data_IF_418848271966
#
_entry.id   IF_418848271966
#
_cell.length_a   1.000
_cell.length_b   1.000
_cell.length_c   1.000
_cell.angle_alpha   90.00
_cell.angle_beta   90.00
_cell.angle_gamma   90.00
#
_symmetry.space_group_name_H-M   'P 1'
#
loop_
_entity.id
_entity.type
_entity.pdbx_description
1 polymer ?
2 non-polymer ?
3 non-polymer ?
4 water ?
#
# COMPACT_ATOMS: atom_id res chain seq x y z
N UNK A 1 -16.88 0.27 7.59
CA UNK A 1 -16.22 0.92 6.43
C UNK A 1 -15.25 2.00 6.92
N UNK A 2 -14.00 1.99 6.44
CA UNK A 2 -12.97 2.99 6.82
C UNK A 2 -12.65 3.90 5.64
N UNK A 3 -12.60 5.19 5.90
CA UNK A 3 -12.10 6.22 4.93
C UNK A 3 -10.60 6.37 5.13
N UNK A 4 -9.81 6.07 4.10
CA UNK A 4 -8.32 6.05 4.20
C UNK A 4 -7.79 7.41 3.77
N UNK A 5 -6.60 7.83 4.27
CA UNK A 5 -5.93 9.01 3.75
C UNK A 5 -5.50 8.82 2.28
N UNK A 6 -5.60 9.90 1.52
CA UNK A 6 -5.36 9.91 0.05
C UNK A 6 -4.07 10.67 -0.25
N UNK A 7 -3.20 10.05 -1.01
CA UNK A 7 -1.93 10.64 -1.49
C UNK A 7 -2.25 11.78 -2.44
N UNK A 8 -1.53 12.88 -2.32
CA UNK A 8 -1.65 14.06 -3.23
C UNK A 8 -0.44 14.13 -4.16
N UNK A 9 -0.69 14.71 -5.32
CA UNK A 9 0.30 15.03 -6.37
C UNK A 9 1.54 15.61 -5.70
N UNK A 10 2.73 15.14 -6.08
CA UNK A 10 3.99 15.49 -5.42
C UNK A 10 4.47 14.34 -4.56
N UNK A 11 3.56 13.46 -4.11
CA UNK A 11 3.97 12.31 -3.26
C UNK A 11 4.45 11.17 -4.17
N UNK A 12 5.57 10.55 -3.81
CA UNK A 12 6.30 9.59 -4.68
C UNK A 12 5.52 8.29 -4.88
N UNK A 13 4.67 7.89 -3.92
CA UNK A 13 3.84 6.66 -3.98
C UNK A 13 3.04 6.67 -5.29
N UNK A 14 2.63 7.85 -5.74
CA UNK A 14 1.76 8.06 -6.93
C UNK A 14 2.54 7.84 -8.22
N UNK A 15 3.86 7.81 -8.18
CA UNK A 15 4.69 7.69 -9.42
C UNK A 15 5.28 6.29 -9.62
N UNK A 16 4.96 5.31 -8.79
CA UNK A 16 5.56 3.95 -8.93
C UNK A 16 4.70 3.11 -9.90
N UNK A 17 5.24 1.99 -10.31
CA UNK A 17 4.43 0.91 -10.95
C UNK A 17 3.97 -0.04 -9.87
N UNK A 18 2.68 -0.14 -9.64
CA UNK A 18 2.08 -0.96 -8.57
C UNK A 18 2.30 -2.45 -8.85
N UNK A 19 2.49 -3.24 -7.80
CA UNK A 19 2.80 -4.68 -7.91
C UNK A 19 1.51 -5.47 -8.12
N UNK A 20 1.50 -6.55 -8.93
CA UNK A 20 0.31 -7.36 -9.10
C UNK A 20 -0.04 -8.02 -7.77
N UNK A 21 -1.32 -8.29 -7.60
CA UNK A 21 -1.89 -9.08 -6.48
C UNK A 21 -1.53 -10.54 -6.75
N UNK A 22 -1.02 -11.26 -5.75
CA UNK A 22 -0.65 -12.69 -5.85
C UNK A 22 -1.93 -13.55 -5.76
N UNK A 23 -1.86 -14.74 -6.30
CA UNK A 23 -2.98 -15.71 -6.30
C UNK A 23 -3.47 -15.97 -4.86
N UNK A 24 -2.59 -16.08 -3.87
CA UNK A 24 -3.05 -16.44 -2.51
C UNK A 24 -3.74 -15.24 -1.86
N UNK A 25 -3.71 -14.06 -2.47
CA UNK A 25 -4.50 -12.92 -1.95
C UNK A 25 -5.94 -13.01 -2.44
N UNK A 26 -6.20 -13.76 -3.50
CA UNK A 26 -7.54 -13.81 -4.12
C UNK A 26 -8.46 -14.53 -3.13
N UNK A 27 -9.68 -14.01 -2.99
CA UNK A 27 -10.77 -14.63 -2.20
C UNK A 27 -10.40 -14.60 -0.70
N UNK A 28 -9.66 -13.57 -0.26
CA UNK A 28 -9.13 -13.45 1.12
C UNK A 28 -9.85 -12.32 1.83
N UNK A 29 -10.00 -12.40 3.16
CA UNK A 29 -10.63 -11.28 3.92
C UNK A 29 -9.76 -10.03 3.73
N UNK A 30 -8.45 -10.21 3.63
CA UNK A 30 -7.46 -9.15 3.39
C UNK A 30 -7.86 -8.39 2.11
N UNK A 31 -8.12 -9.10 1.01
CA UNK A 31 -8.43 -8.40 -0.26
C UNK A 31 -9.82 -7.75 -0.18
N UNK A 32 -10.81 -8.40 0.44
CA UNK A 32 -12.17 -7.80 0.58
C UNK A 32 -12.09 -6.51 1.41
N UNK A 33 -11.34 -6.50 2.50
CA UNK A 33 -11.22 -5.33 3.41
C UNK A 33 -10.46 -4.20 2.70
N UNK A 34 -9.44 -4.53 1.89
CA UNK A 34 -8.73 -3.49 1.08
C UNK A 34 -9.74 -2.81 0.13
N UNK A 35 -10.52 -3.60 -0.61
CA UNK A 35 -11.50 -3.09 -1.59
C UNK A 35 -12.62 -2.31 -0.89
N UNK A 36 -13.07 -2.78 0.27
CA UNK A 36 -14.14 -2.11 1.03
C UNK A 36 -13.67 -0.70 1.46
N UNK A 37 -12.43 -0.59 1.94
CA UNK A 37 -11.85 0.66 2.47
C UNK A 37 -11.57 1.63 1.29
N UNK A 38 -11.16 1.09 0.14
CA UNK A 38 -11.02 1.86 -1.11
C UNK A 38 -12.40 2.39 -1.54
N UNK A 39 -13.41 1.52 -1.52
CA UNK A 39 -14.80 1.89 -1.90
C UNK A 39 -15.28 3.05 -1.01
N UNK A 40 -15.13 2.93 0.30
CA UNK A 40 -15.56 3.96 1.29
C UNK A 40 -14.82 5.25 0.99
N UNK A 41 -13.51 5.19 0.72
CA UNK A 41 -12.70 6.40 0.43
C UNK A 41 -13.25 7.11 -0.81
N UNK A 42 -13.48 6.35 -1.88
CA UNK A 42 -14.04 6.87 -3.15
C UNK A 42 -15.39 7.58 -2.85
N UNK A 43 -16.31 6.92 -2.14
CA UNK A 43 -17.64 7.53 -1.86
C UNK A 43 -17.50 8.80 -1.00
N UNK A 44 -16.68 8.77 0.05
CA UNK A 44 -16.41 9.95 0.93
C UNK A 44 -16.14 11.21 0.10
N UNK A 45 -15.45 11.07 -1.02
CA UNK A 45 -14.97 12.20 -1.85
C UNK A 45 -15.87 12.36 -3.07
N UNK A 46 -16.97 11.63 -3.16
CA UNK A 46 -17.83 11.59 -4.37
C UNK A 46 -17.01 11.27 -5.63
N UNK A 47 -16.07 10.34 -5.54
CA UNK A 47 -15.31 9.94 -6.74
C UNK A 47 -16.10 8.96 -7.60
N UNK A 48 -15.67 8.76 -8.83
CA UNK A 48 -16.25 7.74 -9.75
C UNK A 48 -15.24 6.61 -9.95
N UNK A 49 -14.10 6.67 -9.28
CA UNK A 49 -13.08 5.63 -9.39
C UNK A 49 -11.99 5.80 -8.36
N UNK A 50 -11.15 4.79 -8.19
CA UNK A 50 -10.03 4.91 -7.22
C UNK A 50 -9.07 3.78 -7.53
N UNK A 51 -7.81 4.01 -7.22
CA UNK A 51 -6.72 3.05 -7.44
C UNK A 51 -5.96 2.93 -6.14
N UNK A 52 -5.46 1.74 -5.84
CA UNK A 52 -4.85 1.42 -4.53
C UNK A 52 -3.69 2.36 -4.25
N UNK A 53 -2.84 2.78 -5.23
CA UNK A 53 -1.72 3.69 -4.94
C UNK A 53 -2.16 4.98 -4.25
N UNK A 54 -3.38 5.47 -4.54
CA UNK A 54 -3.92 6.75 -4.03
C UNK A 54 -4.16 6.66 -2.53
N UNK A 55 -4.23 5.45 -1.98
CA UNK A 55 -4.35 5.19 -0.52
C UNK A 55 -3.09 4.48 -0.01
N UNK A 56 -1.95 4.68 -0.69
CA UNK A 56 -0.59 4.28 -0.25
C UNK A 56 -0.42 2.76 -0.33
N UNK A 57 -1.24 2.10 -1.14
CA UNK A 57 -1.12 0.64 -1.38
C UNK A 57 -0.63 0.42 -2.80
N UNK A 58 0.64 0.07 -2.96
CA UNK A 58 1.26 -0.08 -4.30
C UNK A 58 0.95 -1.46 -4.88
N UNK A 59 -0.32 -1.70 -5.14
CA UNK A 59 -0.91 -2.97 -5.59
C UNK A 59 -1.90 -2.68 -6.72
N UNK A 60 -2.07 -3.63 -7.65
CA UNK A 60 -2.90 -3.45 -8.86
C UNK A 60 -4.37 -3.79 -8.56
N UNK A 61 -5.03 -2.91 -7.82
CA UNK A 61 -6.49 -2.95 -7.57
C UNK A 61 -7.08 -1.59 -7.92
N UNK A 62 -8.17 -1.57 -8.69
CA UNK A 62 -8.90 -0.30 -9.02
C UNK A 62 -10.40 -0.55 -8.79
N UNK A 63 -11.13 0.54 -8.70
CA UNK A 63 -12.61 0.55 -8.63
C UNK A 63 -13.07 1.51 -9.72
N UNK A 64 -13.99 1.08 -10.55
CA UNK A 64 -14.66 1.98 -11.53
C UNK A 64 -16.16 2.03 -11.18
N UNK A 65 -16.72 3.23 -11.02
CA UNK A 65 -18.11 3.49 -10.58
C UNK A 65 -18.66 4.76 -11.24
N UNK A 66 -18.89 4.71 -12.55
CA UNK A 66 -19.51 5.80 -13.35
C UNK A 66 -20.82 6.33 -12.75
N UNK A 67 -21.10 7.62 -12.92
CA UNK A 67 -22.46 8.21 -12.85
C UNK A 67 -22.53 9.42 -13.80
N UNK A 68 -23.73 9.76 -14.34
CA UNK A 68 -23.85 10.80 -15.36
C UNK A 68 -23.65 12.18 -14.71
N UNK A 69 -23.13 13.17 -15.47
CA UNK A 69 -23.21 14.61 -15.13
C UNK A 69 -22.98 15.43 -16.41
N UNK A 75 -24.20 9.03 -19.48
CA UNK A 75 -23.24 8.09 -18.84
C UNK A 75 -23.96 7.21 -17.82
N UNK A 76 -23.62 5.91 -17.74
CA UNK A 76 -24.28 5.03 -16.79
C UNK A 76 -24.14 5.48 -15.33
N UNK A 77 -25.18 5.20 -14.55
CA UNK A 77 -25.13 5.03 -13.08
C UNK A 77 -24.74 3.56 -12.82
N UNK A 78 -23.53 3.34 -12.31
CA UNK A 78 -22.83 2.04 -12.33
C UNK A 78 -22.40 1.71 -10.90
N UNK A 79 -22.80 0.58 -10.32
CA UNK A 79 -22.28 0.25 -8.97
C UNK A 79 -20.80 -0.15 -9.16
N UNK A 80 -20.00 0.16 -8.15
CA UNK A 80 -18.53 0.03 -8.18
C UNK A 80 -18.21 -1.36 -8.73
N UNK A 81 -17.39 -1.48 -9.76
CA UNK A 81 -16.77 -2.81 -10.01
C UNK A 81 -15.26 -2.74 -9.68
N UNK A 82 -14.89 -3.67 -8.82
CA UNK A 82 -13.50 -3.84 -8.29
C UNK A 82 -12.71 -4.69 -9.28
N UNK A 83 -11.58 -4.18 -9.77
CA UNK A 83 -10.77 -4.94 -10.77
C UNK A 83 -9.42 -5.21 -10.17
N UNK A 84 -9.10 -6.49 -10.04
CA UNK A 84 -7.79 -6.97 -9.57
C UNK A 84 -6.95 -7.28 -10.80
N UNK A 85 -5.70 -6.80 -10.82
CA UNK A 85 -4.72 -7.05 -11.91
C UNK A 85 -5.35 -6.73 -13.26
N UNK A 86 -5.97 -5.53 -13.43
CA UNK A 86 -6.61 -5.19 -14.69
C UNK A 86 -5.54 -5.00 -15.76
N UNK A 87 -5.87 -5.42 -16.99
CA UNK A 87 -5.02 -5.28 -18.19
C UNK A 87 -5.91 -4.81 -19.34
N UNK A 88 -5.53 -3.70 -19.95
CA UNK A 88 -6.20 -3.21 -21.16
C UNK A 88 -5.55 -3.97 -22.32
N UNK A 89 -6.29 -4.86 -22.98
CA UNK A 89 -5.84 -5.69 -24.12
C UNK A 89 -5.86 -4.86 -25.41
N UNK A 90 -6.77 -3.90 -25.50
CA UNK A 90 -6.96 -3.10 -26.72
C UNK A 90 -7.60 -1.76 -26.40
N UNK A 91 -7.04 -0.73 -27.00
CA UNK A 91 -7.55 0.66 -27.08
C UNK A 91 -8.12 0.87 -28.48
N UNK A 92 -9.34 1.38 -28.59
CA UNK A 92 -9.94 1.73 -29.89
C UNK A 92 -9.08 2.78 -30.61
N UNK A 93 -9.20 2.79 -31.93
CA UNK A 93 -8.71 3.85 -32.83
C UNK A 93 -9.44 5.18 -32.53
N UNK A 94 -10.74 5.16 -32.26
CA UNK A 94 -11.50 6.40 -32.00
C UNK A 94 -11.13 6.93 -30.60
N UNK A 95 -11.00 8.23 -30.53
CA UNK A 95 -10.36 8.94 -29.42
C UNK A 95 -11.23 10.17 -29.16
N UNK A 96 -11.68 10.39 -27.93
CA UNK A 96 -12.54 11.54 -27.58
C UNK A 96 -11.90 12.27 -26.40
N UNK A 97 -12.20 13.55 -26.30
CA UNK A 97 -11.70 14.43 -25.23
C UNK A 97 -12.82 14.48 -24.18
N UNK A 98 -12.48 14.29 -22.91
CA UNK A 98 -13.47 14.42 -21.83
C UNK A 98 -12.87 15.02 -20.58
N UNK A 99 -13.74 15.63 -19.79
CA UNK A 99 -13.37 16.28 -18.50
C UNK A 99 -13.02 15.21 -17.46
N UNK A 100 -11.90 15.40 -16.81
CA UNK A 100 -11.42 14.48 -15.76
C UNK A 100 -11.10 15.33 -14.54
N UNK A 101 -11.35 14.78 -13.36
CA UNK A 101 -10.74 15.23 -12.09
C UNK A 101 -10.00 14.06 -11.45
N UNK A 102 -9.40 14.30 -10.29
CA UNK A 102 -8.63 13.26 -9.58
C UNK A 102 -8.69 13.51 -8.08
N UNK A 103 -8.89 12.48 -7.25
CA UNK A 103 -8.83 12.67 -5.76
C UNK A 103 -7.40 13.04 -5.36
N UNK A 104 -6.37 12.72 -6.16
CA UNK A 104 -4.96 13.04 -5.82
C UNK A 104 -4.55 14.41 -6.37
N UNK A 105 -5.43 15.07 -7.12
CA UNK A 105 -5.20 16.45 -7.66
C UNK A 105 -6.47 17.23 -7.42
N UNK A 106 -6.83 17.52 -6.16
CA UNK A 106 -8.19 17.99 -5.85
C UNK A 106 -8.52 19.39 -6.39
N UNK A 107 -7.50 20.16 -6.73
CA UNK A 107 -7.58 21.59 -7.10
C UNK A 107 -7.76 21.79 -8.61
N UNK A 108 -7.64 20.76 -9.46
CA UNK A 108 -7.65 20.97 -10.94
C UNK A 108 -8.51 19.93 -11.63
N UNK A 109 -9.21 20.36 -12.68
CA UNK A 109 -9.92 19.47 -13.61
C UNK A 109 -9.38 19.83 -14.99
N UNK A 110 -9.60 18.97 -15.98
CA UNK A 110 -9.18 19.28 -17.36
C UNK A 110 -9.69 18.26 -18.37
N UNK A 111 -9.40 18.57 -19.62
CA UNK A 111 -9.77 17.77 -20.80
C UNK A 111 -8.63 16.81 -21.07
N UNK A 112 -8.96 15.53 -21.16
CA UNK A 112 -7.97 14.48 -21.48
C UNK A 112 -8.50 13.68 -22.67
N UNK A 113 -7.62 13.43 -23.63
CA UNK A 113 -7.91 12.59 -24.80
C UNK A 113 -7.84 11.12 -24.33
N UNK A 114 -8.91 10.35 -24.51
CA UNK A 114 -8.92 8.92 -24.11
C UNK A 114 -9.42 8.10 -25.29
N UNK A 115 -9.07 6.82 -25.34
CA UNK A 115 -9.76 5.88 -26.25
C UNK A 115 -11.26 5.89 -25.86
N UNK A 116 -12.13 6.01 -26.87
CA UNK A 116 -13.60 5.91 -26.72
C UNK A 116 -13.96 4.51 -26.19
N UNK A 117 -13.22 3.46 -26.53
CA UNK A 117 -13.51 2.15 -25.91
C UNK A 117 -12.24 1.33 -25.67
N UNK A 118 -12.25 0.53 -24.60
CA UNK A 118 -11.11 -0.33 -24.19
C UNK A 118 -11.65 -1.71 -23.89
N UNK A 119 -10.90 -2.71 -24.28
CA UNK A 119 -11.18 -4.11 -23.89
C UNK A 119 -10.26 -4.41 -22.70
N UNK A 120 -10.88 -4.75 -21.58
CA UNK A 120 -10.23 -4.91 -20.27
C UNK A 120 -10.44 -6.31 -19.75
N UNK A 121 -9.34 -6.96 -19.37
CA UNK A 121 -9.36 -8.25 -18.69
C UNK A 121 -8.90 -8.06 -17.25
N UNK A 122 -9.63 -8.63 -16.30
CA UNK A 122 -9.36 -8.45 -14.85
C UNK A 122 -9.88 -9.63 -14.04
N UNK A 123 -9.47 -9.67 -12.78
CA UNK A 123 -9.93 -10.67 -11.79
C UNK A 123 -10.91 -9.99 -10.85
N UNK A 124 -11.97 -10.69 -10.47
CA UNK A 124 -12.86 -10.24 -9.38
C UNK A 124 -12.13 -10.45 -8.06
N UNK A 125 -12.70 -9.97 -6.96
CA UNK A 125 -12.11 -10.19 -5.61
C UNK A 125 -12.04 -11.69 -5.32
N UNK A 126 -12.93 -12.48 -5.92
CA UNK A 126 -12.95 -13.96 -5.72
C UNK A 126 -11.93 -14.62 -6.62
N UNK A 127 -11.40 -13.91 -7.62
CA UNK A 127 -10.35 -14.45 -8.50
C UNK A 127 -10.96 -14.98 -9.78
N UNK A 128 -12.20 -14.63 -10.11
CA UNK A 128 -12.80 -14.97 -11.42
C UNK A 128 -12.25 -14.03 -12.51
N UNK A 129 -11.89 -14.58 -13.66
CA UNK A 129 -11.40 -13.83 -14.83
C UNK A 129 -12.59 -13.29 -15.61
N UNK A 130 -12.59 -11.99 -15.89
CA UNK A 130 -13.65 -11.28 -16.63
C UNK A 130 -12.98 -10.52 -17.78
N UNK A 131 -13.63 -10.48 -18.92
CA UNK A 131 -13.24 -9.58 -20.01
C UNK A 131 -14.46 -8.78 -20.45
N UNK A 132 -14.36 -7.46 -20.44
CA UNK A 132 -15.49 -6.55 -20.78
C UNK A 132 -14.96 -5.39 -21.63
N UNK A 133 -15.79 -4.92 -22.54
CA UNK A 133 -15.47 -3.68 -23.27
C UNK A 133 -16.21 -2.52 -22.62
N UNK A 134 -15.46 -1.49 -22.21
CA UNK A 134 -15.99 -0.22 -21.65
C UNK A 134 -16.02 0.81 -22.77
N UNK A 135 -17.07 1.62 -22.77
CA UNK A 135 -17.34 2.74 -23.72
C UNK A 135 -17.43 4.02 -22.91
N UNK A 136 -17.09 5.14 -23.52
CA UNK A 136 -17.44 6.48 -23.02
C UNK A 136 -16.82 6.78 -21.69
N UNK A 137 -17.62 7.29 -20.76
CA UNK A 137 -17.11 7.83 -19.49
C UNK A 137 -16.46 6.70 -18.69
N UNK A 138 -17.12 5.53 -18.55
CA UNK A 138 -16.51 4.37 -17.90
C UNK A 138 -15.15 3.96 -18.48
N UNK A 139 -14.98 4.04 -19.80
CA UNK A 139 -13.70 3.79 -20.49
C UNK A 139 -12.64 4.79 -20.04
N UNK A 140 -13.03 6.05 -19.93
CA UNK A 140 -12.14 7.16 -19.49
C UNK A 140 -11.72 6.85 -18.04
N UNK A 141 -12.62 6.30 -17.24
CA UNK A 141 -12.33 6.08 -15.80
C UNK A 141 -11.37 4.90 -15.68
N UNK A 142 -11.55 3.88 -16.50
CA UNK A 142 -10.68 2.69 -16.50
C UNK A 142 -9.27 3.12 -16.88
N UNK A 143 -9.15 3.90 -17.94
CA UNK A 143 -7.85 4.37 -18.45
C UNK A 143 -7.17 5.24 -17.37
N UNK A 144 -7.93 6.08 -16.69
CA UNK A 144 -7.43 6.96 -15.60
C UNK A 144 -6.88 6.11 -14.44
N UNK A 145 -7.64 5.10 -14.01
CA UNK A 145 -7.26 4.25 -12.85
C UNK A 145 -6.05 3.38 -13.21
N UNK A 146 -6.04 2.78 -14.38
CA UNK A 146 -4.85 2.00 -14.83
C UNK A 146 -3.63 2.94 -14.88
N UNK A 147 -3.77 4.16 -15.36
CA UNK A 147 -2.64 5.13 -15.34
C UNK A 147 -2.11 5.28 -13.90
N UNK A 148 -2.97 5.30 -12.87
CA UNK A 148 -2.53 5.37 -11.45
C UNK A 148 -1.63 4.17 -11.10
N UNK A 149 -1.95 2.98 -11.64
CA UNK A 149 -1.19 1.74 -11.35
C UNK A 149 0.19 1.82 -12.00
N UNK A 150 0.30 2.61 -13.07
CA UNK A 150 1.53 2.77 -13.89
C UNK A 150 2.23 4.09 -13.54
N UNK A 151 1.86 4.76 -12.45
CA UNK A 151 2.59 5.94 -11.96
C UNK A 151 2.30 7.19 -12.78
N UNK A 152 1.08 7.36 -13.30
CA UNK A 152 0.76 8.49 -14.24
C UNK A 152 -0.46 9.23 -13.70
N UNK A 153 -0.37 10.56 -13.62
CA UNK A 153 -1.52 11.44 -13.26
C UNK A 153 -2.10 12.09 -14.52
N UNK A 154 -3.38 12.39 -14.50
CA UNK A 154 -4.13 12.88 -15.70
C UNK A 154 -3.53 14.21 -16.21
N UNK A 155 -2.95 15.04 -15.34
CA UNK A 155 -2.34 16.36 -15.75
C UNK A 155 -1.17 16.10 -16.71
N UNK A 156 -0.52 14.93 -16.64
CA UNK A 156 0.62 14.62 -17.53
C UNK A 156 0.09 14.31 -18.94
N UNK A 157 -1.21 14.08 -19.11
CA UNK A 157 -1.81 13.73 -20.43
C UNK A 157 -2.54 14.92 -21.06
N UNK A 158 -2.40 16.14 -20.53
CA UNK A 158 -3.03 17.34 -21.16
C UNK A 158 -1.96 18.07 -21.96
N UNK B 1 -4.87 -17.24 6.66
CA UNK B 1 -4.11 -15.96 6.71
C UNK B 1 -3.24 -15.81 5.47
N UNK B 2 -3.22 -14.61 4.91
CA UNK B 2 -2.57 -14.34 3.59
C UNK B 2 -1.08 -14.14 3.81
N UNK B 3 -0.25 -14.73 2.96
CA UNK B 3 1.18 -14.32 2.81
C UNK B 3 1.31 -13.33 1.65
N UNK B 4 1.88 -12.16 1.89
CA UNK B 4 1.89 -11.07 0.89
C UNK B 4 3.19 -11.16 0.12
N UNK B 5 3.19 -10.85 -1.19
CA UNK B 5 4.45 -10.67 -1.90
C UNK B 5 5.32 -9.59 -1.21
N UNK B 6 6.62 -9.84 -1.21
CA UNK B 6 7.65 -9.02 -0.52
C UNK B 6 8.46 -8.30 -1.56
N UNK B 7 8.55 -6.97 -1.47
CA UNK B 7 9.38 -6.14 -2.36
C UNK B 7 10.86 -6.44 -2.09
N UNK B 8 11.68 -6.51 -3.14
CA UNK B 8 13.13 -6.77 -2.98
C UNK B 8 13.93 -5.50 -3.27
N UNK B 9 15.14 -5.45 -2.72
CA UNK B 9 16.11 -4.35 -2.92
C UNK B 9 16.10 -3.95 -4.39
N UNK B 10 16.03 -2.64 -4.64
CA UNK B 10 15.99 -2.07 -5.98
C UNK B 10 14.56 -1.71 -6.38
N UNK B 11 13.53 -2.17 -5.65
CA UNK B 11 12.15 -1.70 -5.92
C UNK B 11 11.99 -0.37 -5.19
N UNK B 12 11.38 0.61 -5.85
CA UNK B 12 11.33 2.02 -5.39
C UNK B 12 10.46 2.12 -4.13
N UNK B 13 9.47 1.23 -3.96
CA UNK B 13 8.59 1.25 -2.75
C UNK B 13 9.42 1.25 -1.45
N UNK B 14 10.57 0.59 -1.45
CA UNK B 14 11.46 0.41 -0.26
C UNK B 14 12.18 1.73 0.05
N UNK B 15 12.16 2.68 -0.87
CA UNK B 15 12.92 3.95 -0.80
C UNK B 15 12.02 5.12 -0.34
N UNK B 16 10.72 4.94 -0.10
CA UNK B 16 9.83 6.08 0.25
C UNK B 16 9.84 6.34 1.75
N UNK B 17 9.33 7.49 2.14
CA UNK B 17 8.90 7.74 3.56
C UNK B 17 7.45 7.26 3.67
N UNK B 18 7.21 6.21 4.44
CA UNK B 18 5.85 5.66 4.62
C UNK B 18 4.99 6.72 5.31
N UNK B 19 3.70 6.74 4.95
CA UNK B 19 2.68 7.65 5.49
C UNK B 19 2.19 7.15 6.85
N UNK B 20 2.00 8.07 7.82
CA UNK B 20 1.39 7.70 9.10
C UNK B 20 0.01 7.06 8.88
N UNK B 21 -0.33 6.11 9.71
CA UNK B 21 -1.72 5.59 9.78
C UNK B 21 -2.64 6.71 10.30
N UNK B 22 -3.84 6.88 9.71
CA UNK B 22 -4.85 7.89 10.11
C UNK B 22 -5.64 7.41 11.35
N UNK B 23 -6.27 8.34 12.07
CA UNK B 23 -7.27 8.06 13.12
C UNK B 23 -8.40 7.16 12.57
N UNK B 24 -8.85 7.39 11.33
CA UNK B 24 -9.96 6.62 10.70
C UNK B 24 -9.63 5.13 10.76
N UNK B 25 -8.38 4.76 10.57
CA UNK B 25 -7.97 3.34 10.39
C UNK B 25 -7.80 2.64 11.74
N UNK B 26 -7.65 3.37 12.84
CA UNK B 26 -7.45 2.67 14.14
C UNK B 26 -8.71 1.89 14.51
N UNK B 27 -8.50 0.70 15.04
CA UNK B 27 -9.56 -0.21 15.53
C UNK B 27 -10.50 -0.62 14.38
N UNK B 28 -9.96 -0.75 13.16
CA UNK B 28 -10.72 -1.14 11.95
C UNK B 28 -10.40 -2.59 11.55
N UNK B 29 -11.34 -3.25 10.89
CA UNK B 29 -11.08 -4.58 10.30
C UNK B 29 -9.92 -4.44 9.33
N UNK B 30 -9.89 -3.35 8.56
CA UNK B 30 -8.80 -3.07 7.59
C UNK B 30 -7.43 -3.22 8.30
N UNK B 31 -7.27 -2.55 9.42
CA UNK B 31 -5.94 -2.44 10.07
C UNK B 31 -5.61 -3.77 10.72
N UNK B 32 -6.59 -4.46 11.30
CA UNK B 32 -6.36 -5.83 11.84
C UNK B 32 -5.92 -6.80 10.73
N UNK B 33 -6.54 -6.74 9.55
CA UNK B 33 -6.24 -7.67 8.43
C UNK B 33 -4.84 -7.34 7.88
N UNK B 34 -4.49 -6.05 7.79
CA UNK B 34 -3.11 -5.65 7.44
C UNK B 34 -2.14 -6.26 8.44
N UNK B 35 -2.31 -6.10 9.75
CA UNK B 35 -1.32 -6.62 10.73
C UNK B 35 -1.26 -8.14 10.60
N UNK B 36 -2.39 -8.79 10.37
CA UNK B 36 -2.46 -10.28 10.30
C UNK B 36 -1.70 -10.79 9.07
N UNK B 37 -1.87 -10.16 7.90
CA UNK B 37 -1.16 -10.54 6.65
C UNK B 37 0.34 -10.31 6.84
N UNK B 38 0.70 -9.16 7.42
CA UNK B 38 2.12 -8.86 7.71
C UNK B 38 2.69 -9.94 8.64
N UNK B 39 1.95 -10.30 9.68
CA UNK B 39 2.42 -11.32 10.67
C UNK B 39 2.69 -12.63 9.92
N UNK B 40 1.73 -13.05 9.10
CA UNK B 40 1.79 -14.35 8.39
C UNK B 40 2.97 -14.34 7.43
N UNK B 41 3.20 -13.20 6.75
CA UNK B 41 4.29 -13.04 5.74
C UNK B 41 5.62 -13.22 6.48
N UNK B 42 5.72 -12.59 7.65
CA UNK B 42 6.95 -12.63 8.49
C UNK B 42 7.20 -14.09 8.93
N UNK B 43 6.18 -14.79 9.39
CA UNK B 43 6.31 -16.17 9.93
C UNK B 43 6.69 -17.12 8.79
N UNK B 44 6.04 -17.02 7.64
CA UNK B 44 6.32 -17.91 6.48
C UNK B 44 7.76 -17.72 6.02
N UNK B 45 8.32 -16.52 6.14
CA UNK B 45 9.70 -16.21 5.70
C UNK B 45 10.70 -16.54 6.82
N UNK B 46 10.25 -17.00 7.98
CA UNK B 46 11.06 -17.13 9.22
C UNK B 46 11.75 -15.80 9.56
N UNK B 47 11.00 -14.69 9.49
CA UNK B 47 11.44 -13.36 9.90
C UNK B 47 11.22 -13.16 11.39
N UNK B 48 11.89 -12.18 11.99
CA UNK B 48 11.68 -11.78 13.40
C UNK B 48 11.18 -10.33 13.45
N UNK B 49 10.99 -9.73 12.29
CA UNK B 49 10.38 -8.40 12.13
C UNK B 49 9.88 -8.18 10.71
N UNK B 50 9.00 -7.21 10.52
CA UNK B 50 8.56 -6.80 9.17
C UNK B 50 7.97 -5.39 9.24
N UNK B 51 8.18 -4.65 8.15
CA UNK B 51 7.60 -3.30 7.97
C UNK B 51 6.66 -3.33 6.74
N UNK B 52 5.53 -2.63 6.84
CA UNK B 52 4.51 -2.54 5.76
C UNK B 52 5.12 -2.22 4.40
N UNK B 53 6.10 -1.28 4.25
CA UNK B 53 6.68 -1.05 2.94
C UNK B 53 7.21 -2.31 2.24
N UNK B 54 7.62 -3.30 3.01
CA UNK B 54 8.21 -4.55 2.46
C UNK B 54 7.12 -5.36 1.73
N UNK B 55 5.84 -5.16 2.08
CA UNK B 55 4.69 -5.84 1.40
C UNK B 55 3.88 -4.81 0.59
N UNK B 56 4.57 -3.78 0.06
CA UNK B 56 4.06 -2.75 -0.89
C UNK B 56 2.96 -1.89 -0.29
N UNK B 57 2.93 -1.78 1.03
CA UNK B 57 2.00 -0.91 1.79
C UNK B 57 2.84 0.24 2.38
N UNK B 58 2.72 1.48 1.85
CA UNK B 58 3.53 2.63 2.31
C UNK B 58 2.87 3.30 3.52
N UNK B 59 2.77 2.54 4.61
CA UNK B 59 2.18 2.96 5.90
C UNK B 59 3.14 2.61 7.05
N UNK B 60 3.08 3.41 8.14
CA UNK B 60 4.02 3.29 9.28
C UNK B 60 3.48 2.25 10.26
N UNK B 61 3.62 0.97 9.90
CA UNK B 61 3.23 -0.23 10.70
C UNK B 61 4.41 -1.20 10.67
N UNK B 62 4.84 -1.64 11.84
CA UNK B 62 5.95 -2.61 11.99
C UNK B 62 5.52 -3.70 12.96
N UNK B 63 6.17 -4.85 12.85
CA UNK B 63 6.05 -5.98 13.81
C UNK B 63 7.44 -6.31 14.30
N UNK B 64 7.57 -6.50 15.61
CA UNK B 64 8.82 -6.98 16.26
C UNK B 64 8.47 -8.28 16.98
N UNK B 65 9.18 -9.35 16.67
CA UNK B 65 8.86 -10.72 17.14
C UNK B 65 10.13 -11.56 17.15
N UNK B 66 10.99 -11.35 18.16
CA UNK B 66 12.27 -12.06 18.41
C UNK B 66 12.02 -13.58 18.56
N UNK B 76 16.20 -13.57 21.73
CA UNK B 76 15.47 -14.57 22.52
C UNK B 76 14.01 -14.72 22.04
N UNK B 77 13.16 -15.37 22.86
CA UNK B 77 11.71 -15.52 22.57
C UNK B 77 10.97 -14.27 23.06
N UNK B 78 10.01 -13.77 22.28
CA UNK B 78 9.01 -12.76 22.73
C UNK B 78 7.72 -12.96 21.94
N UNK B 79 6.57 -12.61 22.53
CA UNK B 79 5.27 -12.49 21.81
C UNK B 79 5.36 -11.33 20.81
N UNK B 80 4.91 -11.52 19.57
CA UNK B 80 4.95 -10.53 18.48
C UNK B 80 4.33 -9.19 18.94
N UNK B 81 4.99 -8.04 18.76
CA UNK B 81 4.30 -6.73 19.00
C UNK B 81 4.12 -5.96 17.68
N UNK B 82 2.88 -5.63 17.34
CA UNK B 82 2.50 -4.70 16.25
C UNK B 82 2.57 -3.26 16.78
N UNK B 83 3.25 -2.39 16.05
CA UNK B 83 3.37 -0.96 16.39
C UNK B 83 2.91 -0.06 15.23
N UNK B 84 1.90 0.78 15.48
CA UNK B 84 1.39 1.76 14.50
C UNK B 84 2.07 3.11 14.81
N UNK B 85 2.63 3.76 13.79
CA UNK B 85 3.15 5.14 13.93
C UNK B 85 4.20 5.13 15.05
N UNK B 86 5.13 4.16 15.03
CA UNK B 86 6.16 4.07 16.06
C UNK B 86 7.11 5.27 15.96
N UNK B 87 7.62 5.74 17.10
CA UNK B 87 8.66 6.77 17.14
C UNK B 87 9.70 6.37 18.17
N UNK B 88 10.99 6.40 17.83
CA UNK B 88 12.03 6.15 18.88
C UNK B 88 12.24 7.46 19.65
N UNK B 89 11.84 7.52 20.91
CA UNK B 89 11.88 8.76 21.74
C UNK B 89 13.21 8.79 22.51
N UNK B 90 13.83 7.65 22.73
CA UNK B 90 15.01 7.55 23.61
C UNK B 90 15.84 6.34 23.19
N UNK B 91 17.16 6.45 23.28
CA UNK B 91 18.10 5.36 22.94
C UNK B 91 19.40 5.55 23.70
N UNK B 92 20.08 4.43 23.98
CA UNK B 92 21.35 4.41 24.75
C UNK B 92 22.49 4.92 23.86
N UNK B 93 23.45 5.66 24.43
CA UNK B 93 24.76 5.95 23.77
C UNK B 93 25.47 4.63 23.51
N UNK B 94 25.29 3.66 24.40
CA UNK B 94 25.84 2.30 24.28
C UNK B 94 25.29 1.72 22.96
N UNK B 95 26.22 1.49 22.05
CA UNK B 95 26.08 0.84 20.75
C UNK B 95 26.43 -0.65 20.89
N UNK B 96 25.72 -1.52 20.19
CA UNK B 96 26.19 -2.92 20.00
C UNK B 96 26.15 -3.25 18.50
N UNK B 97 26.86 -4.33 18.16
CA UNK B 97 26.98 -4.78 16.77
C UNK B 97 26.39 -6.19 16.74
N UNK B 98 25.48 -6.42 15.81
CA UNK B 98 24.80 -7.71 15.60
C UNK B 98 24.69 -7.98 14.11
N UNK B 99 24.71 -9.26 13.73
CA UNK B 99 24.41 -9.76 12.37
C UNK B 99 22.97 -9.38 12.00
N UNK B 100 22.75 -8.73 10.86
CA UNK B 100 21.36 -8.53 10.33
C UNK B 100 21.23 -9.19 8.94
N UNK B 101 20.02 -9.65 8.63
CA UNK B 101 19.52 -9.92 7.27
C UNK B 101 18.21 -9.20 7.09
N UNK B 102 17.53 -9.41 5.96
CA UNK B 102 16.37 -8.59 5.57
C UNK B 102 15.53 -9.42 4.59
N UNK B 103 14.24 -9.54 4.83
CA UNK B 103 13.30 -10.24 3.93
C UNK B 103 13.40 -9.59 2.53
N UNK B 104 13.74 -8.31 2.43
CA UNK B 104 13.78 -7.54 1.15
C UNK B 104 15.17 -7.58 0.49
N UNK B 105 16.17 -8.20 1.12
CA UNK B 105 17.56 -8.31 0.56
C UNK B 105 18.00 -9.76 0.75
N UNK B 106 17.43 -10.73 0.00
CA UNK B 106 17.61 -12.14 0.35
C UNK B 106 19.08 -12.55 0.16
N UNK B 107 19.58 -13.44 1.04
CA UNK B 107 20.96 -14.03 1.02
C UNK B 107 21.98 -12.89 1.13
N UNK B 108 21.66 -11.88 1.92
CA UNK B 108 22.60 -10.84 2.37
C UNK B 108 22.62 -10.85 3.91
N UNK B 109 23.81 -10.91 4.48
CA UNK B 109 24.09 -10.92 5.94
C UNK B 109 25.19 -9.89 6.20
N UNK B 110 25.09 -9.14 7.29
CA UNK B 110 26.09 -8.12 7.65
C UNK B 110 25.96 -7.68 9.09
N UNK B 111 27.09 -7.29 9.69
CA UNK B 111 27.16 -6.65 11.03
C UNK B 111 26.61 -5.23 10.92
N UNK B 112 25.68 -4.82 11.79
CA UNK B 112 25.16 -3.41 11.82
C UNK B 112 25.25 -2.89 13.27
N UNK B 113 25.77 -1.67 13.43
CA UNK B 113 25.79 -0.95 14.73
C UNK B 113 24.40 -0.36 15.02
N UNK B 114 23.83 -0.69 16.17
CA UNK B 114 22.51 -0.23 16.64
C UNK B 114 22.70 0.24 18.08
N UNK B 115 21.81 1.11 18.56
CA UNK B 115 21.63 1.39 20.01
C UNK B 115 21.28 0.08 20.71
N UNK B 116 21.82 -0.15 21.91
CA UNK B 116 21.58 -1.39 22.67
C UNK B 116 20.21 -1.28 23.34
N UNK B 117 19.74 -0.06 23.65
CA UNK B 117 18.42 0.19 24.26
C UNK B 117 17.71 1.25 23.42
N UNK B 118 16.39 1.08 23.24
CA UNK B 118 15.52 2.09 22.58
C UNK B 118 14.21 2.13 23.36
N UNK B 119 13.66 3.32 23.52
CA UNK B 119 12.29 3.52 24.03
C UNK B 119 11.44 4.02 22.84
N UNK B 120 10.35 3.29 22.56
CA UNK B 120 9.48 3.51 21.36
C UNK B 120 8.10 3.91 21.85
N UNK B 121 7.58 5.03 21.36
CA UNK B 121 6.15 5.37 21.54
C UNK B 121 5.43 4.89 20.27
N UNK B 122 4.27 4.27 20.42
CA UNK B 122 3.49 3.76 19.26
C UNK B 122 2.03 3.67 19.67
N UNK B 123 1.17 3.51 18.67
CA UNK B 123 -0.25 3.19 18.88
C UNK B 123 -0.44 1.66 18.77
N UNK B 124 -1.28 1.08 19.61
CA UNK B 124 -1.84 -0.28 19.40
C UNK B 124 -2.76 -0.25 18.17
N UNK B 125 -3.13 -1.43 17.70
CA UNK B 125 -4.13 -1.58 16.61
C UNK B 125 -5.47 -0.96 17.02
N UNK B 126 -5.75 -0.87 18.32
CA UNK B 126 -6.98 -0.23 18.88
C UNK B 126 -6.84 1.29 18.93
N UNK B 127 -5.63 1.83 18.86
CA UNK B 127 -5.40 3.29 18.85
C UNK B 127 -4.99 3.87 20.19
N UNK B 128 -4.52 3.04 21.12
CA UNK B 128 -4.04 3.48 22.45
C UNK B 128 -2.56 3.84 22.33
N UNK B 129 -2.17 5.05 22.77
CA UNK B 129 -0.78 5.52 22.79
C UNK B 129 -0.07 4.75 23.89
N UNK B 130 1.07 4.15 23.57
CA UNK B 130 1.78 3.25 24.50
C UNK B 130 3.28 3.54 24.35
N UNK B 131 4.07 3.28 25.38
CA UNK B 131 5.55 3.34 25.32
C UNK B 131 6.11 2.02 25.85
N UNK B 132 7.22 1.58 25.29
CA UNK B 132 7.91 0.32 25.66
C UNK B 132 9.40 0.58 25.48
N UNK B 133 10.23 -0.09 26.27
CA UNK B 133 11.70 -0.06 26.07
C UNK B 133 12.14 -1.46 25.63
N UNK B 134 12.97 -1.52 24.59
CA UNK B 134 13.61 -2.75 24.07
C UNK B 134 15.11 -2.70 24.37
N UNK B 135 15.69 -3.86 24.61
CA UNK B 135 17.13 -4.08 24.84
C UNK B 135 17.58 -5.19 23.89
N UNK B 136 18.83 -5.15 23.45
CA UNK B 136 19.50 -6.26 22.76
C UNK B 136 18.84 -6.52 21.42
N UNK B 137 18.56 -7.80 21.14
CA UNK B 137 18.16 -8.21 19.77
C UNK B 137 16.88 -7.48 19.38
N UNK B 138 15.81 -7.48 20.22
CA UNK B 138 14.59 -6.74 19.89
C UNK B 138 14.82 -5.26 19.57
N UNK B 139 15.81 -4.62 20.19
CA UNK B 139 16.15 -3.20 19.96
C UNK B 139 16.72 -3.05 18.55
N UNK B 140 17.58 -3.97 18.12
CA UNK B 140 18.15 -4.02 16.76
C UNK B 140 17.00 -4.13 15.75
N UNK B 141 16.03 -5.00 16.03
CA UNK B 141 14.88 -5.31 15.13
C UNK B 141 14.03 -4.03 15.05
N UNK B 142 13.71 -3.39 16.18
CA UNK B 142 12.92 -2.11 16.17
C UNK B 142 13.58 -1.10 15.21
N UNK B 143 14.89 -0.90 15.36
CA UNK B 143 15.67 0.11 14.59
C UNK B 143 15.65 -0.23 13.08
N UNK B 144 15.79 -1.51 12.74
CA UNK B 144 15.75 -2.01 11.34
C UNK B 144 14.37 -1.72 10.74
N UNK B 145 13.31 -1.97 11.48
CA UNK B 145 11.93 -1.79 10.98
C UNK B 145 11.65 -0.30 10.83
N UNK B 146 12.08 0.53 11.78
CA UNK B 146 11.86 2.01 11.65
C UNK B 146 12.61 2.50 10.40
N UNK B 147 13.83 2.04 10.15
CA UNK B 147 14.62 2.37 8.94
C UNK B 147 13.78 2.05 7.69
N UNK B 148 13.06 0.93 7.63
CA UNK B 148 12.23 0.60 6.44
C UNK B 148 11.15 1.68 6.23
N UNK B 149 10.54 2.19 7.31
CA UNK B 149 9.50 3.23 7.24
C UNK B 149 10.10 4.53 6.69
N UNK B 150 11.43 4.70 6.79
CA UNK B 150 12.11 5.95 6.38
C UNK B 150 12.91 5.70 5.09
N UNK B 151 12.70 4.57 4.41
CA UNK B 151 13.28 4.33 3.08
C UNK B 151 14.73 3.90 3.14
N UNK B 152 15.19 3.32 4.25
CA UNK B 152 16.61 2.89 4.47
C UNK B 152 16.69 1.36 4.60
N UNK B 153 17.59 0.77 3.82
CA UNK B 153 17.92 -0.68 3.88
C UNK B 153 19.24 -0.83 4.66
N UNK B 154 19.40 -1.95 5.38
CA UNK B 154 20.51 -2.16 6.35
C UNK B 154 21.87 -2.13 5.63
N UNK B 155 21.86 -2.45 4.32
CA UNK B 155 23.11 -2.52 3.50
C UNK B 155 23.79 -1.13 3.52
N UNK B 156 23.00 -0.06 3.64
CA UNK B 156 23.48 1.35 3.72
C UNK B 156 24.12 1.63 5.10
N UNK B 157 24.00 0.77 6.11
CA UNK B 157 24.65 0.94 7.45
C UNK B 157 25.80 -0.06 7.66
#
# INVERSE_FOLDING_TARGET
SVVLPVAKRGEDILKLIAAPVSANELNSNWLYQLADAMHATMLERNGVGIAAPQVYISKRVIIVASRPNPRYPDAPEMNAVVMVNPEILEFSSETCLGEEGCLSVPDERGQVERAEMVKVKYLTLQGEAVETIFHGFPARIVQHEVDHLNGILFVERIS
SVVLPVAKRGEDILKLIAAPVSANELNSNWLYQLADAMHATMLERNGVGIAAPQVYISKRVIIVASRPNPRYPDAPEMNAVVMVNPEILEFSSETCLGEEGCLSVPDERGQVERAEMVKVKYLTLQGEAVETIFHGFPARIVQHEVDHLNGILFVERIS
#
